data_IF_518372053566
#
_entry.id   IF_518372053566
#
_cell.length_a   1.000
_cell.length_b   1.000
_cell.length_c   1.000
_cell.angle_alpha   90.00
_cell.angle_beta   90.00
_cell.angle_gamma   90.00
#
_symmetry.space_group_name_H-M   'P 1'
#
loop_
_entity.id
_entity.type
_entity.pdbx_description
1 polymer ?
#
# COMPACT_ATOMS: atom_id res chain seq x y z
N UNK A 1 43.24 24.54 21.98
CA UNK A 1 42.00 24.72 21.89
C UNK A 1 40.89 24.24 21.27
N UNK A 2 41.59 22.39 21.39
CA UNK A 2 40.48 21.72 20.46
C UNK A 2 39.89 20.39 21.12
N UNK A 3 39.71 20.54 22.10
CA UNK A 3 39.63 19.30 23.39
C UNK A 3 38.47 19.34 23.56
N UNK A 4 37.68 20.24 23.59
CA UNK A 4 36.37 20.65 24.35
C UNK A 4 35.11 19.94 23.25
N UNK A 5 35.43 19.93 21.93
CA UNK A 5 34.38 19.58 21.10
C UNK A 5 33.97 18.58 21.06
N UNK A 6 34.84 17.34 21.45
CA UNK A 6 34.57 15.87 20.68
C UNK A 6 33.51 15.29 21.73
N UNK A 7 33.54 15.68 22.98
CA UNK A 7 32.64 15.04 23.52
C UNK A 7 31.18 15.47 23.94
N UNK A 8 30.59 16.53 22.77
CA UNK A 8 29.67 17.66 23.31
C UNK A 8 29.02 16.65 22.09
N UNK A 9 29.43 16.27 21.22
CA UNK A 9 28.57 15.76 19.56
C UNK A 9 28.43 14.22 19.97
N UNK A 10 29.01 13.51 20.68
CA UNK A 10 28.35 12.16 21.06
C UNK A 10 27.51 12.00 21.87
N UNK A 11 27.69 12.66 23.10
CA UNK A 11 26.04 13.15 23.74
C UNK A 11 24.87 13.33 23.54
N UNK A 12 25.04 15.00 22.29
CA UNK A 12 23.98 15.52 21.44
C UNK A 12 22.95 13.94 20.69
N UNK A 13 24.33 13.17 20.12
CA UNK A 13 23.39 12.45 19.26
C UNK A 13 22.80 11.47 19.85
N UNK A 14 23.53 10.56 21.56
CA UNK A 14 22.60 9.61 22.20
C UNK A 14 21.31 10.18 22.92
N UNK A 15 21.43 11.51 23.00
CA UNK A 15 20.48 11.99 23.87
C UNK A 15 18.81 11.98 22.27
N UNK A 16 19.50 12.45 21.24
CA UNK A 16 18.88 12.23 20.15
C UNK A 16 18.16 11.08 19.65
N UNK A 17 19.00 9.75 20.02
CA UNK A 17 18.48 8.65 19.91
C UNK A 17 17.62 8.30 20.79
N UNK A 18 17.79 8.40 22.06
CA UNK A 18 16.78 8.15 23.27
C UNK A 18 15.41 8.64 23.19
N UNK A 19 15.25 9.79 22.40
CA UNK A 19 13.61 10.67 22.17
C UNK A 19 12.65 9.88 21.34
N UNK A 20 13.48 9.08 20.93
CA UNK A 20 13.13 8.72 19.34
C UNK A 20 11.86 7.66 19.36
N UNK A 21 11.23 7.05 20.51
CA UNK A 21 10.09 5.92 20.63
C UNK A 21 8.92 6.80 20.33
N UNK A 22 8.87 8.30 20.24
CA UNK A 22 7.71 8.69 19.99
C UNK A 22 7.20 9.13 18.48
N UNK A 23 6.61 8.33 17.89
CA UNK A 23 5.87 8.96 16.33
C UNK A 23 6.82 8.14 15.22
N UNK A 24 6.23 7.19 14.37
CA UNK A 24 6.56 6.29 13.23
C UNK A 24 6.09 7.10 11.97
N UNK A 25 5.78 8.65 11.94
CA UNK A 25 6.14 9.85 11.38
C UNK A 25 7.57 9.73 10.47
N UNK A 26 8.03 10.06 10.88
CA UNK A 26 9.80 10.36 11.12
C UNK A 26 10.85 9.76 10.49
N UNK A 27 10.17 8.20 9.82
CA UNK A 27 11.18 7.30 10.03
C UNK A 27 12.24 7.02 8.44
N UNK A 28 11.57 7.95 7.32
CA UNK A 28 12.09 8.57 6.00
C UNK A 28 13.27 9.36 6.42
N UNK A 29 12.80 10.87 6.80
CA UNK A 29 13.64 12.15 6.40
C UNK A 29 14.96 11.72 7.37
N UNK A 30 14.12 11.03 8.99
CA UNK A 30 15.41 10.32 9.76
C UNK A 30 16.46 9.57 9.12
N UNK A 31 15.98 8.60 8.35
CA UNK A 31 16.92 7.88 7.15
C UNK A 31 17.90 8.91 6.84
N UNK A 32 17.59 9.34 5.90
CA UNK A 32 18.23 10.34 5.19
C UNK A 32 18.85 11.19 5.98
N UNK A 33 18.68 12.21 6.74
CA UNK A 33 19.45 12.75 7.87
C UNK A 33 21.04 11.76 8.25
N UNK A 34 20.06 10.62 8.80
CA UNK A 34 21.73 9.72 9.22
C UNK A 34 22.12 9.42 7.87
N UNK A 35 21.92 9.29 7.09
CA UNK A 35 22.83 8.13 6.05
C UNK A 35 23.60 9.75 5.38
N UNK A 36 22.91 11.31 5.57
CA UNK A 36 24.05 12.37 4.83
C UNK A 36 25.17 13.08 6.04
N UNK A 37 24.57 12.54 7.64
CA UNK A 37 25.92 12.70 8.49
C UNK A 37 26.95 11.37 7.88
N UNK A 38 26.51 10.66 7.70
CA UNK A 38 27.56 9.32 7.85
C UNK A 38 28.65 9.81 6.45
N UNK A 39 27.89 10.26 5.39
CA UNK A 39 28.33 10.52 4.93
C UNK A 39 29.37 11.58 4.47
N UNK A 40 29.13 12.59 4.92
CA UNK A 40 30.21 13.82 5.83
C UNK A 40 31.28 13.09 6.84
N UNK A 41 30.99 12.23 7.61
CA UNK A 41 31.49 11.88 8.53
C UNK A 41 33.02 11.06 7.59
N UNK A 42 32.28 10.42 6.34
CA UNK A 42 33.41 9.43 5.76
C UNK A 42 34.47 10.23 4.69
N UNK A 43 33.98 11.41 4.08
CA UNK A 43 34.45 12.26 3.49
C UNK A 43 35.41 12.77 4.02
N UNK A 44 35.41 13.06 5.74
CA UNK A 44 36.23 13.70 6.22
C UNK A 44 37.67 13.02 6.60
N UNK A 45 37.07 11.73 7.07
CA UNK A 45 37.84 10.52 7.48
C UNK A 45 39.26 10.02 6.23
N UNK A 46 38.69 10.08 4.52
CA UNK A 46 39.20 10.10 3.52
C UNK A 46 39.97 11.44 3.19
N UNK A 47 39.23 12.26 3.36
CA UNK A 47 39.98 13.81 2.81
C UNK A 47 41.51 13.40 4.03
N UNK A 48 41.15 13.10 5.40
CA UNK A 48 42.21 13.51 6.38
C UNK A 48 43.22 12.85 5.74
N UNK A 49 42.62 11.29 5.52
CA UNK A 49 43.48 10.11 5.05
C UNK A 49 44.43 10.18 3.67
N UNK A 50 44.23 10.84 2.93
CA UNK A 50 44.53 11.68 1.45
C UNK A 50 45.47 12.58 1.85
N UNK A 51 45.74 13.18 3.35
CA UNK A 51 46.44 14.40 3.81
C UNK A 51 47.84 13.66 4.11
N UNK A 52 47.46 12.90 4.78
CA UNK A 52 48.41 12.22 5.69
C UNK A 52 49.43 10.81 5.07
N UNK A 53 48.87 10.58 4.14
CA UNK A 53 49.39 9.70 2.91
C UNK A 53 50.22 10.68 2.13
N UNK A 54 50.11 11.67 1.72
CA UNK A 54 51.19 12.37 1.13
C UNK A 54 52.46 13.23 2.00
N UNK A 55 52.04 13.00 3.24
CA UNK A 55 53.14 13.32 4.33
C UNK A 55 53.96 12.44 4.60
N UNK A 56 54.09 11.16 4.33
CA UNK A 56 54.85 10.14 4.39
C UNK A 56 55.87 9.95 3.25
N UNK A 57 56.72 10.40 4.04
CA UNK A 57 58.23 10.23 3.11
C UNK A 57 58.70 8.63 2.78
N UNK A 58 58.56 8.00 3.96
CA UNK A 58 58.78 6.41 3.67
C UNK A 58 58.25 5.49 2.77
N UNK A 59 58.32 4.81 1.77
CA UNK A 59 57.76 4.20 0.77
C UNK A 59 57.64 2.77 1.55
N UNK A 60 57.73 2.44 2.31
CA UNK A 60 57.81 1.41 3.40
C UNK A 60 55.88 1.44 4.08
N UNK A 61 56.48 2.38 4.62
CA UNK A 61 55.52 2.62 5.77
C UNK A 61 54.13 3.34 5.02
N UNK A 62 54.10 4.16 4.03
CA UNK A 62 53.34 4.44 3.06
C UNK A 62 52.75 3.35 2.69
N UNK A 63 52.87 2.13 2.00
CA UNK A 63 52.84 0.66 1.93
C UNK A 63 51.83 0.18 2.77
N UNK A 64 52.50 -0.60 3.96
CA UNK A 64 51.91 -0.49 5.29
C UNK A 64 50.83 -0.03 5.58
N UNK A 65 50.85 1.04 5.45
CA UNK A 65 49.31 1.90 6.05
C UNK A 65 48.36 1.42 4.65
N UNK A 66 48.79 1.98 3.42
CA UNK A 66 47.63 1.52 2.05
C UNK A 66 47.17 0.58 2.26
N UNK A 67 48.07 -0.55 2.57
CA UNK A 67 47.15 -1.99 2.78
C UNK A 67 46.24 -1.96 4.11
N UNK A 68 46.82 -1.37 5.02
CA UNK A 68 45.84 -1.62 6.08
C UNK A 68 44.18 -0.95 5.69
N UNK A 69 44.43 0.57 5.41
CA UNK A 69 43.36 1.04 5.32
C UNK A 69 42.38 0.15 3.89
N UNK A 70 43.26 -0.23 2.67
CA UNK A 70 42.41 -0.90 1.79
C UNK A 70 41.38 -2.02 2.85
N UNK A 71 42.01 -2.92 3.43
CA UNK A 71 41.53 -3.69 4.82
C UNK A 71 40.09 -3.55 5.17
N UNK A 72 40.06 -2.14 6.03
CA UNK A 72 39.21 -1.61 6.77
C UNK A 72 37.95 -0.90 5.77
N UNK A 73 38.46 -0.48 4.60
CA UNK A 73 37.36 0.57 3.57
C UNK A 73 36.74 -0.69 3.11
N UNK A 74 37.60 -1.86 2.70
CA UNK A 74 37.23 -2.87 1.68
C UNK A 74 36.10 -3.66 2.47
N UNK A 75 36.31 -4.04 3.94
CA UNK A 75 35.56 -4.57 4.99
C UNK A 75 34.50 -3.66 5.32
N UNK A 76 34.24 -2.90 5.08
CA UNK A 76 33.18 -1.83 5.82
C UNK A 76 32.43 -1.52 4.52
N UNK A 77 33.27 -1.98 3.37
CA UNK A 77 32.23 -2.06 2.13
C UNK A 77 31.57 -3.27 2.01
N UNK A 78 32.06 -4.20 2.63
CA UNK A 78 31.54 -5.75 2.29
C UNK A 78 30.33 -5.33 3.62
N UNK A 79 30.55 -5.34 4.42
CA UNK A 79 29.42 -5.28 5.27
C UNK A 79 28.02 -4.49 4.89
N UNK A 80 28.69 -3.05 4.47
CA UNK A 80 27.40 -2.08 3.98
C UNK A 80 26.29 -3.15 2.62
N UNK A 81 27.49 -3.43 1.80
CA UNK A 81 26.71 -4.24 0.80
C UNK A 81 25.65 -5.03 1.33
N UNK A 82 26.49 -5.99 2.79
CA UNK A 82 26.01 -7.32 3.25
C UNK A 82 24.16 -6.54 3.51
N UNK A 83 24.83 -5.71 4.40
CA UNK A 83 23.56 -5.00 5.33
C UNK A 83 22.24 -4.31 4.11
N UNK A 84 22.92 -4.05 3.47
CA UNK A 84 21.71 -3.30 2.64
C UNK A 84 21.36 -4.29 1.17
N UNK A 85 22.28 -4.93 0.94
CA UNK A 85 21.67 -6.10 0.17
C UNK A 85 20.70 -6.68 1.14
N UNK A 86 19.50 -6.80 1.50
CA UNK A 86 17.96 -6.68 1.60
C UNK A 86 18.61 -8.82 0.86
N UNK A 87 18.13 -9.73 1.81
CA UNK A 87 17.91 -10.74 0.95
C UNK A 87 17.11 -10.96 0.19
N UNK A 88 17.31 -11.05 -1.41
CA UNK A 88 16.36 -11.06 -2.10
C UNK A 88 15.01 -12.49 -1.92
N UNK A 89 13.95 -11.80 -1.37
CA UNK A 89 13.18 -12.59 -0.61
C UNK A 89 13.17 -14.19 -1.38
N UNK A 90 13.83 -15.02 -1.08
CA UNK A 90 13.71 -16.32 -1.74
C UNK A 90 12.46 -16.70 -2.54
N UNK A 91 12.80 -16.73 -3.30
CA UNK A 91 11.05 -16.95 -4.11
C UNK A 91 10.50 -18.33 -3.31
N UNK A 92 9.98 -18.17 -2.28
CA UNK A 92 8.77 -19.32 -2.29
C UNK A 92 8.01 -19.73 -3.04
N UNK A 93 8.30 -21.39 -3.76
CA UNK A 93 7.80 -22.07 -4.34
C UNK A 93 5.63 -21.26 -3.92
N UNK A 94 5.09 -21.09 -4.88
CA UNK A 94 3.77 -20.14 -4.48
C UNK A 94 2.95 -21.25 -3.93
N UNK A 95 3.22 -21.12 -2.42
CA UNK A 95 2.53 -21.85 -1.41
C UNK A 95 0.56 -21.62 -1.80
N UNK A 96 0.10 -22.49 -2.86
CA UNK A 96 -1.48 -22.42 -3.30
C UNK A 96 -1.59 -22.46 -1.59
N UNK A 97 -2.22 -21.31 -1.35
CA UNK A 97 -2.95 -21.06 0.23
C UNK A 97 -4.43 -21.58 -0.28
N UNK A 98 -5.16 -22.64 0.76
CA UNK A 98 -6.18 -22.87 0.25
C UNK A 98 -7.01 -21.80 1.41
N UNK A 99 -7.78 -22.34 0.39
CA UNK A 99 -9.32 -20.63 1.44
C UNK A 99 -9.26 -21.49 2.21
N UNK A 100 -9.29 -20.30 3.38
CA UNK A 100 -9.46 -20.48 5.15
C UNK A 100 -10.78 -21.33 5.62
N UNK A 101 -10.58 -21.99 6.52
CA UNK A 101 -11.57 -22.85 6.74
C UNK A 101 -13.39 -21.85 7.31
N UNK A 102 -14.44 -22.52 7.00
CA UNK A 102 -15.56 -21.59 7.34
C UNK A 102 -15.53 -21.06 8.82
N UNK A 103 -14.70 -22.01 10.20
CA UNK A 103 -15.06 -21.55 11.24
C UNK A 103 -14.09 -20.54 11.34
N UNK A 104 -12.90 -20.50 10.73
CA UNK A 104 -11.62 -19.74 10.71
C UNK A 104 -12.60 -18.51 10.14
N UNK A 105 -13.06 -18.21 9.55
CA UNK A 105 -13.71 -16.99 8.35
C UNK A 105 -14.66 -16.58 9.55
N UNK A 106 -15.75 -17.53 9.85
CA UNK A 106 -16.93 -16.90 10.65
C UNK A 106 -15.79 -16.24 12.00
N UNK A 107 -15.21 -16.97 12.82
CA UNK A 107 -14.03 -15.98 14.02
C UNK A 107 -13.76 -15.01 13.47
N UNK A 108 -13.31 -14.54 12.21
CA UNK A 108 -12.27 -13.32 11.40
C UNK A 108 -13.55 -12.40 11.69
N UNK A 109 -14.99 -12.84 10.79
CA UNK A 109 -15.92 -12.19 10.79
C UNK A 109 -16.71 -11.54 12.33
N UNK A 110 -16.58 -11.99 13.43
CA UNK A 110 -17.13 -11.65 14.42
C UNK A 110 -15.94 -11.08 15.12
N UNK A 111 -14.52 -11.21 15.43
CA UNK A 111 -13.39 -9.93 15.47
C UNK A 111 -13.60 -9.00 15.37
N UNK A 112 -13.79 -9.08 13.76
CA UNK A 112 -14.17 -7.71 13.18
C UNK A 112 -15.52 -6.83 13.00
N UNK A 113 -16.45 -7.34 14.08
CA UNK A 113 -17.59 -6.71 14.27
C UNK A 113 -18.28 -6.98 12.54
N UNK A 114 -17.73 -7.58 12.04
CA UNK A 114 -18.85 -7.83 10.44
C UNK A 114 -19.88 -8.98 10.64
N UNK A 115 -21.14 -8.78 11.56
CA UNK A 115 -21.97 -9.72 11.65
C UNK A 115 -22.76 -10.02 10.61
N UNK A 116 -22.35 -10.57 9.83
CA UNK A 116 -23.62 -11.70 8.94
C UNK A 116 -24.66 -11.78 9.44
N UNK A 117 -25.75 -11.19 8.81
CA UNK A 117 -27.34 -11.82 9.18
C UNK A 117 -27.31 -13.32 8.67
N UNK A 118 -26.75 -14.28 8.34
CA UNK A 118 -26.51 -15.75 7.58
C UNK A 118 -26.51 -16.45 8.96
N UNK A 119 -27.55 -16.82 9.27
CA UNK A 119 -28.53 -17.99 9.86
C UNK A 119 -27.34 -18.83 10.40
N UNK A 120 -26.91 -19.33 11.06
CA UNK A 120 -26.81 -20.80 11.91
C UNK A 120 -27.39 -21.91 10.93
N UNK A 121 -26.25 -22.32 9.72
CA UNK A 121 -26.31 -24.02 9.92
C UNK A 121 -24.36 -24.43 9.27
N UNK A 122 -23.99 -25.06 10.03
CA UNK A 122 -22.60 -25.68 9.79
C UNK A 122 -22.93 -26.26 8.33
N UNK A 123 -22.38 -25.90 7.57
CA UNK A 123 -21.73 -26.96 6.58
C UNK A 123 -20.91 -26.26 5.41
N UNK A 124 -19.37 -26.96 5.34
CA UNK A 124 -18.50 -25.83 4.68
C UNK A 124 -19.27 -25.72 3.36
N UNK A 125 -18.46 -24.53 3.34
CA UNK A 125 -18.58 -23.30 2.19
C UNK A 125 -17.76 -23.96 0.55
N UNK A 126 -17.68 -25.47 0.47
CA UNK A 126 -17.73 -25.36 -0.92
C UNK A 126 -19.07 -24.77 -1.65
N UNK A 127 -18.06 -23.46 -2.24
CA UNK A 127 -18.92 -22.40 -3.12
C UNK A 127 -20.29 -22.73 -2.82
N UNK A 128 -21.35 -21.78 -2.18
CA UNK A 128 -22.81 -21.52 -1.90
C UNK A 128 -23.47 -20.12 -2.52
N UNK A 129 -24.72 -19.60 -2.99
CA UNK A 129 -25.23 -18.60 -3.23
C UNK A 129 -25.37 -17.58 -2.43
N UNK A 130 -24.97 -17.97 -1.17
CA UNK A 130 -25.12 -16.94 -0.12
C UNK A 130 -23.86 -16.60 0.53
N UNK A 131 -22.65 -16.46 0.10
CA UNK A 131 -21.47 -15.71 0.88
C UNK A 131 -21.73 -14.57 0.17
N UNK A 132 -21.51 -13.69 1.02
CA UNK A 132 -21.79 -12.06 1.13
C UNK A 132 -20.43 -11.57 0.30
N UNK A 133 -20.87 -10.91 -0.69
CA UNK A 133 -20.19 -9.64 -1.20
C UNK A 133 -19.92 -8.91 -0.03
N UNK A 134 -17.84 -8.53 -0.60
CA UNK A 134 -17.21 -8.15 0.33
C UNK A 134 -16.84 -6.64 0.01
N UNK A 135 -16.39 -5.65 0.56
CA UNK A 135 -15.54 -4.42 -0.13
C UNK A 135 -14.43 -4.52 0.92
N UNK A 136 -13.50 -4.43 0.20
CA UNK A 136 -11.85 -3.60 0.80
C UNK A 136 -11.67 -2.26 0.19
N UNK A 137 -11.10 -2.01 0.70
CA UNK A 137 -10.01 -0.58 0.28
C UNK A 137 -9.46 0.68 1.42
N UNK A 138 -9.16 1.67 1.12
CA UNK A 138 -8.93 2.55 1.97
C UNK A 138 -10.00 2.87 2.72
N UNK A 139 -9.34 3.68 3.64
CA UNK A 139 -10.29 4.81 4.28
C UNK A 139 -11.18 5.91 3.48
N UNK A 140 -10.24 6.19 2.79
CA UNK A 140 -10.73 7.41 1.75
C UNK A 140 -11.22 7.42 0.08
N UNK A 141 -10.95 5.78 -0.05
CA UNK A 141 -11.25 5.68 -1.50
C UNK A 141 -12.90 5.83 -2.02
N UNK A 142 -13.75 6.28 -0.90
CA UNK A 142 -15.24 6.10 -1.18
C UNK A 142 -15.82 4.22 -0.46
N UNK A 143 -15.24 3.86 -0.20
CA UNK A 143 -16.07 2.59 -0.24
C UNK A 143 -17.51 2.96 1.02
N UNK A 144 -17.68 3.71 1.86
CA UNK A 144 -19.08 4.37 2.34
C UNK A 144 -19.63 4.44 1.19
N UNK A 145 -19.13 5.43 0.66
CA UNK A 145 -20.42 6.15 -0.41
C UNK A 145 -20.80 4.75 -1.43
N UNK A 146 -19.82 3.95 -1.86
CA UNK A 146 -20.02 2.76 -3.06
C UNK A 146 -20.81 1.95 -2.03
N UNK A 147 -21.00 1.58 -0.47
CA UNK A 147 -21.47 0.72 0.05
C UNK A 147 -22.99 1.61 0.09
N UNK A 148 -23.36 2.58 0.34
CA UNK A 148 -24.56 3.57 0.14
C UNK A 148 -25.26 3.25 -1.31
N UNK A 149 -24.11 3.05 -2.08
CA UNK A 149 -24.95 3.58 -3.40
C UNK A 149 -25.32 2.02 -4.04
N UNK A 150 -24.63 0.98 -3.69
CA UNK A 150 -25.14 -0.45 -3.69
C UNK A 150 -26.70 -0.75 -3.16
N UNK A 151 -26.68 -0.29 -1.47
CA UNK A 151 -27.51 -0.41 -1.07
C UNK A 151 -28.53 0.21 -1.52
N UNK A 152 -29.04 1.59 -1.64
CA UNK A 152 -29.87 2.20 -2.98
C UNK A 152 -30.50 1.25 -3.87
N UNK A 153 -29.51 0.38 -4.79
CA UNK A 153 -29.63 -0.16 -5.78
C UNK A 153 -30.39 -1.71 -5.41
N UNK A 154 -30.39 -1.88 -4.02
CA UNK A 154 -31.10 -2.91 -3.55
C UNK A 154 -30.01 -4.26 -3.32
N UNK A 155 -28.66 -4.06 -3.25
CA UNK A 155 -27.96 -4.91 -2.62
C UNK A 155 -27.95 -4.81 -1.06
N UNK A 156 -28.27 -6.52 -0.42
CA UNK A 156 -28.27 -6.19 0.88
C UNK A 156 -27.17 -7.19 1.40
N UNK A 157 -26.40 -7.67 0.75
CA UNK A 157 -25.61 -8.79 1.42
C UNK A 157 -23.93 -8.29 1.28
N UNK A 158 -23.66 -7.17 1.88
CA UNK A 158 -22.74 -6.64 1.58
C UNK A 158 -21.91 -6.54 2.99
N UNK A 159 -20.33 -7.15 3.19
CA UNK A 159 -19.80 -6.68 4.08
C UNK A 159 -18.58 -5.51 4.32
N UNK A 160 -18.38 -5.17 4.68
CA UNK A 160 -17.32 -3.82 4.71
C UNK A 160 -16.24 -4.67 5.44
N UNK A 161 -15.13 -4.61 4.67
CA UNK A 161 -14.04 -5.18 5.00
C UNK A 161 -13.23 -3.84 6.09
N UNK A 162 -11.97 -4.07 7.24
CA UNK A 162 -11.15 -3.12 7.66
C UNK A 162 -10.40 -2.15 6.42
N UNK A 163 -10.49 -1.18 6.97
CA UNK A 163 -9.73 0.09 5.98
C UNK A 163 -8.24 -1.17 6.05
N UNK A 164 -7.66 -0.62 4.55
CA UNK A 164 -6.15 -1.44 4.29
C UNK A 164 -5.35 -0.10 4.84
N UNK A 165 -4.03 -1.24 5.69
CA UNK A 165 -3.09 0.32 5.97
C UNK A 165 -1.42 -0.48 5.50
N UNK A 166 -0.85 0.46 5.35
CA UNK A 166 0.45 -0.15 4.72
C UNK A 166 1.15 -1.02 5.52
N UNK A 167 1.09 -1.15 6.74
CA UNK A 167 1.76 -2.25 7.50
C UNK A 167 1.04 -3.30 8.80
N UNK A 168 0.02 -3.39 8.17
CA UNK A 168 -0.68 -4.40 9.28
C UNK A 168 -0.78 -5.93 9.05
N UNK A 169 -0.50 -6.88 10.14
CA UNK A 169 -0.87 -7.82 9.59
C UNK A 169 -2.61 -8.10 9.13
N UNK A 170 -3.32 -7.02 9.74
CA UNK A 170 -4.92 -6.93 9.22
C UNK A 170 -5.09 -6.98 7.84
N UNK A 171 -4.37 -6.52 7.24
CA UNK A 171 -4.93 -6.92 5.42
C UNK A 171 -4.20 -8.47 4.86
N UNK A 172 -3.71 -9.59 5.83
CA UNK A 172 -3.45 -10.83 5.48
C UNK A 172 -5.08 -11.59 5.74
N UNK A 173 -5.72 -11.10 7.29
CA UNK A 173 -6.82 -11.17 7.76
C UNK A 173 -7.69 -10.81 7.09
N UNK A 174 -7.73 -9.55 6.17
CA UNK A 174 -8.36 -9.31 5.18
C UNK A 174 -8.55 -9.71 4.32
N UNK A 175 -7.03 -9.99 3.53
CA UNK A 175 -7.78 -11.40 2.11
C UNK A 175 -8.02 -12.47 2.45
N UNK A 176 -7.81 -13.01 3.55
CA UNK A 176 -8.68 -14.32 4.03
C UNK A 176 -10.48 -14.06 4.12
N UNK A 177 -10.64 -13.21 4.91
CA UNK A 177 -11.80 -12.68 4.88
C UNK A 177 -12.44 -12.55 3.11
N UNK A 178 -11.82 -11.76 2.66
CA UNK A 178 -12.04 -11.56 1.29
C UNK A 178 -11.72 -12.84 0.25
N UNK A 179 -10.90 -13.61 0.51
CA UNK A 179 -11.41 -15.32 -0.10
C UNK A 179 -12.09 -15.44 0.03
N UNK A 180 -13.08 -15.74 1.13
CA UNK A 180 -14.46 -16.35 1.91
C UNK A 180 -15.31 -15.89 1.40
N UNK A 181 -15.20 -14.55 0.12
CA UNK A 181 -16.75 -13.83 -0.05
C UNK A 181 -16.94 -14.65 -1.30
N UNK A 182 -18.00 -14.57 -1.97
CA UNK A 182 -18.87 -14.68 -3.13
C UNK A 182 -18.16 -13.40 -4.13
N UNK A 183 -17.79 -12.42 -3.81
CA UNK A 183 -17.19 -11.71 -4.67
C UNK A 183 -16.34 -10.47 -3.92
N UNK A 184 -15.06 -10.61 -4.24
CA UNK A 184 -14.53 -9.55 -3.58
C UNK A 184 -14.41 -8.33 -4.09
N UNK A 185 -14.68 -6.75 -3.83
CA UNK A 185 -14.62 -5.95 -4.65
C UNK A 185 -13.17 -5.26 -4.08
N UNK A 186 -12.30 -4.87 -4.52
CA UNK A 186 -11.19 -3.45 -4.06
C UNK A 186 -11.76 -2.08 -4.47
N UNK A 187 -12.29 -1.45 -3.74
CA UNK A 187 -12.39 0.46 -4.00
C UNK A 187 -11.45 0.60 -4.00
N UNK A 188 -10.93 1.34 -5.13
CA UNK A 188 -9.99 2.71 -4.82
C UNK A 188 -10.28 3.75 -5.84
N UNK A 189 -9.73 5.10 -5.33
CA UNK A 189 -10.26 6.04 -6.41
C UNK A 189 -8.98 7.10 -6.91
N UNK A 190 -8.11 6.22 -7.06
CA UNK A 190 -6.60 6.04 -8.07
C UNK A 190 -6.19 5.03 -8.13
N UNK A 191 -4.78 5.33 -9.29
CA UNK A 191 -4.24 3.90 -9.49
C UNK A 191 -3.50 3.64 -7.95
N UNK A 192 -3.49 2.08 -8.50
CA UNK A 192 -3.29 1.56 -7.22
C UNK A 192 -1.64 1.16 -6.61
N UNK A 193 -1.12 1.51 -5.16
CA UNK A 193 -0.06 1.62 -4.78
C UNK A 193 0.44 0.24 -4.20
N UNK A 194 1.42 0.22 -4.01
CA UNK A 194 2.27 -1.49 -3.88
C UNK A 194 1.22 -2.02 -2.82
N UNK A 195 1.39 -1.92 -1.93
CA UNK A 195 0.60 -2.65 -0.74
C UNK A 195 -0.83 -2.64 -0.91
N UNK A 196 -1.35 -2.00 -1.68
CA UNK A 196 -2.90 -2.46 -2.45
C UNK A 196 -2.88 -3.58 -3.82
N UNK A 197 -2.04 -3.52 -4.81
CA UNK A 197 -1.32 -4.76 -5.00
C UNK A 197 -1.17 -5.94 -4.83
N UNK A 198 -0.19 -5.77 -3.11
CA UNK A 198 0.20 -7.41 -2.87
C UNK A 198 -1.40 -7.63 -1.95
N UNK A 199 -2.28 -6.98 -2.07
CA UNK A 199 -3.58 -7.14 -0.89
C UNK A 199 -4.41 -7.79 -2.12
N UNK A 200 -4.45 -7.34 -3.22
CA UNK A 200 -5.65 -8.02 -4.37
C UNK A 200 -4.60 -9.57 -4.60
N UNK A 201 -3.39 -9.53 -4.88
CA UNK A 201 -2.40 -10.77 -5.12
C UNK A 201 -2.56 -11.54 -4.09
N UNK A 202 -2.78 -11.69 -2.60
CA UNK A 202 -3.06 -12.45 -1.52
C UNK A 202 -4.38 -12.68 -1.44
N UNK A 203 -5.05 -12.08 -2.08
CA UNK A 203 -6.75 -12.89 -2.32
C UNK A 203 -6.56 -13.64 -3.49
N UNK A 204 -6.16 -13.54 -4.48
CA UNK A 204 -5.32 -14.35 -5.96
C UNK A 204 -4.99 -15.63 -5.66
N UNK A 205 -3.92 -15.85 -4.24
CA UNK A 205 -3.56 -16.79 -4.48
C UNK A 205 -4.20 -17.51 -3.12
N UNK A 206 -5.54 -17.26 -2.55
CA UNK A 206 -6.63 -17.88 -2.06
C UNK A 206 -7.36 -18.37 -2.98
N UNK A 207 -7.04 -18.23 -4.15
CA UNK A 207 -8.19 -18.70 -5.43
C UNK A 207 -8.91 -17.88 -5.66
N UNK A 208 -9.51 -16.26 -5.10
CA UNK A 208 -10.48 -15.66 -5.34
C UNK A 208 -10.19 -14.37 -6.08
N UNK A 209 -11.23 -14.20 -7.04
CA UNK A 209 -10.94 -13.17 -8.23
C UNK A 209 -11.06 -11.82 -7.39
N UNK A 210 -10.60 -10.83 -7.69
CA UNK A 210 -11.15 -9.44 -7.41
C UNK A 210 -11.27 -8.64 -8.53
N UNK A 211 -12.55 -7.77 -7.59
CA UNK A 211 -12.94 -6.77 -9.10
C UNK A 211 -12.14 -5.63 -8.68
N UNK A 212 -11.61 -4.53 -9.09
CA UNK A 212 -10.57 -3.51 -9.25
C UNK A 212 -11.89 -2.13 -8.89
N UNK A 213 -12.67 -1.73 -8.44
CA UNK A 213 -13.48 -0.63 -8.63
C UNK A 213 -12.88 0.76 -8.50
N UNK A 214 -12.69 1.60 -9.45
CA UNK A 214 -12.17 3.01 -9.21
C UNK A 214 -13.30 4.05 -8.91
N UNK A 215 -13.73 4.17 -8.09
CA UNK A 215 -14.75 5.16 -7.86
C UNK A 215 -13.93 6.98 -7.89
N UNK A 216 -14.65 7.92 -8.13
CA UNK A 216 -14.69 9.21 -8.56
C UNK A 216 -14.46 9.40 -9.99
N UNK A 217 -14.80 8.52 -10.83
CA UNK A 217 -14.44 8.33 -11.93
C UNK A 217 -15.24 9.39 -13.32
N UNK A 218 -15.90 10.41 -12.22
CA UNK A 218 -16.69 11.42 -12.52
C UNK A 218 -16.01 12.72 -13.04
N UNK A 219 -14.23 12.43 -12.24
CA UNK A 219 -13.40 13.92 -12.54
C UNK A 219 -12.07 12.82 -13.44
N UNK A 220 -12.27 11.77 -13.90
CA UNK A 220 -11.26 11.15 -14.66
C UNK A 220 -11.84 11.40 -16.45
N UNK A 221 -10.43 12.21 -17.29
CA UNK A 221 -10.97 11.97 -18.73
C UNK A 221 -10.71 10.12 -19.07
N UNK A 222 -11.02 10.04 -20.45
CA UNK A 222 -11.17 8.84 -20.77
C UNK A 222 -9.82 8.84 -20.83
N UNK A 223 -8.75 9.36 -21.05
CA UNK A 223 -7.33 8.89 -21.33
C UNK A 223 -6.66 8.75 -20.07
N UNK A 224 -6.84 9.57 -19.01
CA UNK A 224 -7.02 8.82 -17.78
C UNK A 224 -7.34 7.30 -17.40
N UNK A 225 -8.97 7.30 -18.04
CA UNK A 225 -9.23 5.75 -17.28
C UNK A 225 -8.47 4.86 -17.97
N UNK A 226 -8.07 5.08 -19.51
CA UNK A 226 -6.91 4.31 -19.79
C UNK A 226 -5.47 3.84 -19.34
N UNK A 227 -4.79 5.11 -18.87
CA UNK A 227 -4.08 5.06 -18.13
C UNK A 227 -4.14 4.34 -16.94
N UNK A 228 -5.14 4.50 -16.20
CA UNK A 228 -5.19 3.86 -14.65
C UNK A 228 -5.30 2.31 -14.98
N UNK A 229 -5.94 1.71 -15.91
CA UNK A 229 -6.38 0.80 -16.53
C UNK A 229 -4.82 -0.09 -17.01
N UNK A 230 -4.24 0.79 -17.78
CA UNK A 230 -2.77 0.08 -18.18
C UNK A 230 -2.15 -0.06 -17.35
N UNK A 231 -1.94 1.12 -16.12
CA UNK A 231 -0.70 1.19 -15.22
C UNK A 231 -1.41 -0.62 -14.09
N UNK A 232 -2.87 -0.30 -14.08
CA UNK A 232 -3.40 -1.62 -13.06
C UNK A 232 -2.79 -2.81 -13.73
N UNK A 233 -2.94 -3.00 -15.00
CA UNK A 233 -2.93 -4.39 -15.92
C UNK A 233 -1.05 -4.36 -15.76
N UNK A 234 -0.15 -3.59 -16.06
CA UNK A 234 1.31 -3.63 -15.68
C UNK A 234 1.27 -4.28 -14.66
N UNK A 235 1.02 -3.94 -13.74
CA UNK A 235 1.51 -4.02 -12.20
C UNK A 235 0.99 -5.84 -11.44
N UNK A 236 0.19 -6.36 -12.26
CA UNK A 236 -0.15 -7.39 -12.28
C UNK A 236 0.25 -8.51 -13.47
N UNK A 237 1.08 -8.15 -14.39
CA UNK A 237 2.12 -8.51 -15.18
C UNK A 237 2.54 -9.65 -14.40
N UNK A 238 2.34 -11.04 -15.08
CA UNK A 238 2.64 -12.31 -14.27
C UNK A 238 2.10 -12.86 -13.24
N UNK A 239 1.16 -12.07 -13.18
CA UNK A 239 0.24 -12.91 -12.24
C UNK A 239 -0.81 -13.88 -12.92
N UNK A 240 -1.21 -15.16 -11.99
CA UNK A 240 -1.71 -16.10 -12.20
C UNK A 240 -3.06 -15.61 -13.03
N UNK A 241 -4.02 -14.61 -12.31
CA UNK A 241 -5.17 -14.01 -12.73
C UNK A 241 -4.75 -12.38 -12.67
N UNK A 242 -5.64 -11.72 -13.80
CA UNK A 242 -5.58 -10.17 -13.95
C UNK A 242 -6.90 -9.71 -12.84
N UNK A 243 -6.91 -8.85 -11.91
CA UNK A 243 -7.83 -8.31 -11.16
C UNK A 243 -8.65 -7.81 -12.64
N UNK A 244 -9.85 -7.53 -12.80
CA UNK A 244 -11.12 -6.41 -13.57
C UNK A 244 -10.87 -5.63 -13.25
N UNK A 245 -11.14 -4.28 -14.12
CA UNK A 245 -10.91 -2.92 -13.54
C UNK A 245 -12.51 -2.50 -14.43
N UNK A 246 -13.21 -1.81 -12.99
CA UNK A 246 -14.41 -1.13 -13.34
C UNK A 246 -14.25 0.69 -13.20
N UNK A 247 -14.69 1.38 -13.36
CA UNK A 247 -14.95 2.81 -13.31
C UNK A 247 -16.19 3.50 -12.94
N UNK A 248 -16.28 3.92 -11.40
CA UNK A 248 -17.69 4.01 -10.89
C UNK A 248 -17.83 5.84 -10.18
N UNK A 249 -18.46 5.95 -9.94
CA UNK A 249 -19.18 7.17 -9.24
C UNK A 249 -19.97 7.24 -8.43
N UNK A 250 -19.69 6.81 -7.29
CA UNK A 250 -20.79 6.28 -5.96
C UNK A 250 -20.89 8.08 -5.34
N UNK A 251 -20.69 9.06 -5.59
CA UNK A 251 -20.81 10.22 -5.08
C UNK A 251 -20.58 11.13 -6.32
N UNK A 252 -21.07 10.95 -7.30
CA UNK A 252 -20.46 12.37 -8.05
C UNK A 252 -20.44 13.97 -8.08
N UNK A 253 -19.77 14.38 -8.52
CA UNK A 253 -19.52 15.73 -8.09
C UNK A 253 -20.62 17.12 -8.42
N UNK A 254 -21.32 17.57 -7.87
CA UNK A 254 -22.95 18.65 -8.36
C UNK A 254 -22.12 19.40 -9.73
N UNK A 255 -23.22 19.35 -10.25
CA UNK A 255 -23.02 20.43 -11.68
C UNK A 255 -23.75 21.59 -11.54
N UNK A 256 -23.00 22.93 -11.97
CA UNK A 256 -24.08 23.68 -12.04
C UNK A 256 -24.55 23.88 -13.40
N UNK A 257 -25.76 23.74 -13.70
CA UNK A 257 -26.54 23.88 -15.20
C UNK A 257 -27.12 25.50 -15.07
N UNK A 258 -27.24 25.37 -16.24
CA UNK A 258 -27.79 26.53 -16.72
C UNK A 258 -28.91 26.43 -17.23
N UNK A 259 -30.19 26.77 -16.24
CA UNK A 259 -31.64 26.33 -16.82
C UNK A 259 -32.47 27.30 -17.63
N UNK A 260 -32.61 27.26 -19.32
CA UNK A 260 -33.31 28.53 -19.61
C UNK A 260 -34.62 28.09 -19.49
N UNK A 261 -35.25 28.93 -18.72
CA UNK A 261 -36.82 29.23 -18.72
C UNK A 261 -37.44 29.39 -19.54
N UNK A 262 -39.04 29.41 -19.77
CA UNK A 262 -39.74 29.31 -21.27
C UNK A 262 -39.68 30.92 -21.87
N UNK A 263 -39.27 31.81 -20.53
CA UNK A 263 -39.60 33.38 -20.70
C UNK A 263 -38.25 33.50 -21.35
N UNK A 264 -37.18 32.81 -21.31
CA UNK A 264 -35.69 33.46 -21.81
C UNK A 264 -34.66 33.63 -20.97
N UNK A 265 -35.17 33.60 -19.24
CA UNK A 265 -34.31 33.77 -18.03
C UNK A 265 -33.29 32.66 -17.84
N UNK A 266 -32.40 33.18 -18.23
CA UNK A 266 -31.27 32.11 -17.46
C UNK A 266 -31.12 32.10 -15.73
N UNK A 267 -31.49 30.94 -15.52
CA UNK A 267 -30.96 30.90 -14.13
C UNK A 267 -29.72 29.28 -13.75
N UNK A 268 -29.03 29.60 -13.11
CA UNK A 268 -27.65 28.46 -12.37
C UNK A 268 -28.68 27.97 -11.40
N UNK A 269 -28.68 26.50 -11.34
CA UNK A 269 -29.07 25.33 -10.55
C UNK A 269 -27.77 24.41 -10.36
N UNK A 270 -27.84 24.56 -9.04
CA UNK A 270 -26.79 23.18 -8.66
C UNK A 270 -27.47 22.26 -8.79
N UNK A 271 -27.45 20.86 -9.70
CA UNK A 271 -27.86 19.57 -9.62
C UNK A 271 -26.71 18.53 -9.27
N UNK A 272 -27.50 17.70 -8.03
CA UNK A 272 -26.55 16.65 -7.85
C UNK A 272 -27.06 15.76 -9.24
N UNK A 273 -26.32 14.88 -9.55
CA UNK A 273 -25.83 14.20 -10.14
C UNK A 273 -26.56 12.47 -9.80
N UNK A 274 -26.97 11.90 -10.40
CA UNK A 274 -26.86 10.13 -10.00
C UNK A 274 -25.79 9.18 -9.54
N UNK A 275 -25.62 8.19 -8.43
CA UNK A 275 -24.51 7.70 -8.76
C UNK A 275 -24.45 6.73 -10.07
N UNK A 276 -23.59 6.91 -10.61
CA UNK A 276 -22.80 6.00 -11.63
C UNK A 276 -22.32 4.62 -11.35
N UNK A 277 -23.03 3.66 -11.18
CA UNK A 277 -22.67 2.32 -10.15
C UNK A 277 -22.83 0.93 -11.14
N UNK A 278 -23.47 1.37 -12.50
CA UNK A 278 -23.76 0.35 -13.75
C UNK A 278 -22.88 -1.05 -13.47
N UNK A 279 -21.46 -0.43 -14.08
CA UNK A 279 -20.20 -1.31 -14.42
C UNK A 279 -20.32 -2.34 -13.10
N UNK A 280 -20.96 -1.78 -11.77
CA UNK A 280 -20.14 -2.65 -10.77
C UNK A 280 -21.29 -3.50 -10.12
N UNK A 281 -22.46 -3.10 -10.67
CA UNK A 281 -23.72 -3.88 -10.64
C UNK A 281 -23.81 -5.34 -11.44
N UNK A 282 -23.70 -4.90 -12.31
CA UNK A 282 -23.38 -6.06 -13.70
C UNK A 282 -22.27 -7.00 -13.11
N UNK A 283 -21.34 -7.13 -12.53
CA UNK A 283 -20.54 -7.61 -11.84
C UNK A 283 -21.13 -8.77 -10.37
N UNK A 284 -21.83 -7.92 -9.78
CA UNK A 284 -22.47 -8.65 -8.75
C UNK A 284 -23.85 -9.54 -8.85
N UNK A 285 -23.90 -9.09 -10.34
CA UNK A 285 -25.54 -9.98 -10.34
C UNK A 285 -25.04 -11.31 -11.39
N UNK A 286 -23.95 -10.93 -11.94
CA UNK A 286 -23.32 -11.95 -12.95
C UNK A 286 -22.80 -13.28 -12.12
#
# INVERSE_FOLDING_TARGET
MFGLFRLLGLAALWEFFKRREAGKRIGRAAVGVGAAVIAIALFFVVSRFLTTFDDIESQTIRIVYGVLVTIIFGGLFGFLYFYFRTPGAAAKKPQQLHPPSVDRLQALFAKHGIMQGAGSSGRAHKGKANAPVVIAGLRESGKTEVIAALAQAGVTDIAELPALSVWAPENEEGAEMAAGARLAIFVADQDLRNYEVEFVKAVHAYGRDVTIAIDKSDRLTTSDREEIAASIAAKFEGAKRQPEVVFIASAPLPVNAVVVSADGTEREETRTRKADIAALLDRIKG
#
